data_IF_800332628251
#
_entry.id   IF_800332628251
#
_cell.length_a   1.000
_cell.length_b   1.000
_cell.length_c   1.000
_cell.angle_alpha   90.00
_cell.angle_beta   90.00
_cell.angle_gamma   90.00
#
_symmetry.space_group_name_H-M   'P 1'
#
loop_
_entity.id
_entity.type
_entity.pdbx_description
1 polymer ?
#
# COMPACT_ATOMS: atom_id res chain seq x y z
N UNK A 1 -0.67 19.85 -0.55
CA UNK A 1 -0.75 18.87 -1.68
C UNK A 1 -0.40 17.90 -0.91
N UNK A 2 0.31 16.91 -1.40
CA UNK A 2 0.20 15.56 -0.97
C UNK A 2 1.18 15.18 0.58
N UNK A 3 1.94 16.15 0.86
CA UNK A 3 2.54 16.55 1.98
C UNK A 3 1.71 17.32 2.76
N UNK A 4 1.12 18.21 2.41
CA UNK A 4 -0.03 19.09 3.38
C UNK A 4 -0.80 17.89 3.82
N UNK A 5 -1.47 17.17 3.20
CA UNK A 5 -2.78 16.22 3.34
C UNK A 5 -2.35 15.68 3.87
N UNK A 6 -0.69 14.59 3.94
CA UNK A 6 -0.58 13.76 4.93
C UNK A 6 -0.67 14.30 6.17
N UNK A 7 0.39 15.53 6.13
CA UNK A 7 0.50 16.40 7.72
C UNK A 7 -0.48 16.79 8.26
N UNK A 8 -1.94 17.36 7.60
CA UNK A 8 -3.24 17.63 8.21
C UNK A 8 -3.93 16.08 8.73
N UNK A 9 -4.01 15.49 8.18
CA UNK A 9 -4.14 14.08 8.58
C UNK A 9 -3.72 13.87 9.81
N UNK A 10 -2.58 14.06 10.42
CA UNK A 10 -1.68 12.89 11.12
C UNK A 10 -2.11 13.92 12.59
N UNK A 11 -2.02 15.33 12.19
CA UNK A 11 -2.23 16.11 12.99
C UNK A 11 -3.51 16.45 13.94
N UNK A 12 -4.56 16.02 12.80
CA UNK A 12 -5.71 16.11 13.38
C UNK A 12 -5.97 15.27 14.19
N UNK A 13 -6.44 14.14 14.37
CA UNK A 13 -6.87 13.07 15.06
C UNK A 13 -6.07 11.80 15.19
N UNK A 14 -5.54 10.73 16.18
CA UNK A 14 -4.89 9.80 15.53
C UNK A 14 -5.63 8.41 16.15
N UNK A 15 -6.57 9.39 16.67
CA UNK A 15 -7.64 8.06 16.75
C UNK A 15 -8.10 7.64 15.50
N UNK A 16 -8.32 8.82 15.12
CA UNK A 16 -9.52 8.84 13.82
C UNK A 16 -8.89 8.21 12.63
N UNK A 17 -7.19 8.04 12.55
CA UNK A 17 -6.35 8.13 11.67
C UNK A 17 -7.19 6.73 10.90
N UNK A 18 -7.73 5.62 11.13
CA UNK A 18 -7.11 4.51 10.29
C UNK A 18 -9.19 4.58 10.11
N UNK A 19 -10.18 5.34 10.59
CA UNK A 19 -11.65 5.59 9.89
C UNK A 19 -11.14 6.73 8.80
N UNK A 20 -10.65 7.44 8.85
CA UNK A 20 -10.36 8.57 8.07
C UNK A 20 -9.58 8.36 6.43
N UNK A 21 -8.48 7.30 6.92
CA UNK A 21 -8.35 6.42 5.65
C UNK A 21 -8.95 5.69 5.16
N UNK A 22 -9.83 4.86 5.60
CA UNK A 22 -11.17 4.00 4.87
C UNK A 22 -12.27 4.73 4.26
N UNK A 23 -12.20 6.21 4.38
CA UNK A 23 -13.46 6.83 3.22
C UNK A 23 -12.54 7.87 2.59
N UNK A 24 -11.24 7.63 2.38
CA UNK A 24 -10.89 8.53 1.33
C UNK A 24 -11.16 7.61 -0.22
N UNK A 25 -11.08 8.16 -1.11
CA UNK A 25 -10.89 7.77 -2.11
C UNK A 25 -9.61 6.95 -2.47
N UNK A 26 -9.67 6.09 -3.38
CA UNK A 26 -8.18 5.33 -3.65
C UNK A 26 -7.41 6.07 -4.05
N UNK A 27 -7.58 7.23 -4.93
CA UNK A 27 -6.35 8.36 -5.36
C UNK A 27 -5.94 8.97 -4.50
N UNK A 28 -6.53 9.78 -3.58
CA UNK A 28 -6.14 10.32 -2.63
C UNK A 28 -5.31 9.32 -1.80
N UNK A 29 -6.04 8.24 -1.41
CA UNK A 29 -4.90 7.13 -0.26
C UNK A 29 -3.39 7.11 -0.75
N UNK A 30 -3.86 6.48 -2.30
CA UNK A 30 -2.35 6.30 -2.97
C UNK A 30 -1.08 7.39 -2.97
N UNK A 31 -1.80 8.73 -3.10
CA UNK A 31 -1.07 9.76 -2.61
C UNK A 31 -0.33 9.70 -1.33
N UNK A 32 -1.66 9.83 -0.44
CA UNK A 32 -1.20 10.16 0.81
C UNK A 32 -0.30 8.85 1.36
N UNK A 33 -0.14 7.85 0.91
CA UNK A 33 0.65 6.60 1.35
C UNK A 33 2.32 7.37 0.67
N UNK A 34 2.36 7.78 -0.21
CA UNK A 34 3.78 8.19 -1.14
C UNK A 34 3.84 8.98 0.04
N UNK A 35 3.03 10.37 0.29
CA UNK A 35 3.72 11.61 1.21
C UNK A 35 3.69 11.17 2.82
N UNK A 36 2.81 9.96 3.19
CA UNK A 36 3.53 9.58 4.24
C UNK A 36 4.65 8.64 4.62
N UNK A 37 4.66 8.10 3.56
CA UNK A 37 6.32 6.88 3.07
C UNK A 37 7.18 8.10 3.01
N UNK A 38 7.51 9.27 2.54
CA UNK A 38 8.29 10.14 2.14
C UNK A 38 8.91 10.71 3.32
N UNK A 39 7.59 11.52 4.55
CA UNK A 39 7.81 12.72 5.40
C UNK A 39 7.29 11.90 6.83
N UNK A 40 7.02 10.83 6.51
CA UNK A 40 6.48 10.44 8.21
C UNK A 40 7.21 9.13 8.72
N UNK A 41 7.36 8.57 7.71
CA UNK A 41 8.19 6.98 8.29
C UNK A 41 9.03 6.88 8.25
N UNK A 42 9.82 6.36 9.50
CA UNK A 42 11.16 6.50 10.13
C UNK A 42 11.94 5.78 8.65
N UNK A 43 13.21 6.61 8.31
CA UNK A 43 14.03 6.68 7.06
C UNK A 43 13.44 6.75 5.55
N UNK A 44 11.94 6.83 5.93
CA UNK A 44 11.38 7.62 4.39
C UNK A 44 11.29 6.34 3.19
N UNK A 45 11.67 7.10 2.30
CA UNK A 45 11.92 5.98 1.54
C UNK A 45 12.90 4.55 1.66
N UNK A 46 14.00 4.82 2.13
CA UNK A 46 14.82 3.70 2.87
C UNK A 46 14.50 2.98 4.12
N UNK A 47 13.07 2.91 4.33
CA UNK A 47 12.41 2.64 5.62
C UNK A 47 12.77 0.69 5.62
N UNK A 48 13.44 0.37 6.42
CA UNK A 48 13.85 -0.81 5.52
C UNK A 48 12.78 -2.20 6.66
N UNK A 49 11.91 -1.79 6.85
CA UNK A 49 10.36 -2.91 6.72
C UNK A 49 10.05 -2.92 5.55
N UNK A 50 9.86 -1.42 5.04
CA UNK A 50 9.05 -1.38 3.70
C UNK A 50 9.93 -2.03 2.34
N UNK A 51 11.55 -1.51 2.42
CA UNK A 51 12.43 -1.82 1.34
C UNK A 51 12.93 -3.68 1.53
N UNK A 52 12.92 -4.15 3.04
CA UNK A 52 13.08 -5.21 2.88
C UNK A 52 12.14 -6.11 2.34
N UNK A 53 10.82 -5.61 2.36
CA UNK A 53 9.81 -6.33 2.09
C UNK A 53 9.46 -6.95 0.57
N UNK A 54 9.46 -5.37 0.14
CA UNK A 54 9.70 -5.22 -1.45
C UNK A 54 11.05 -5.97 -2.35
N UNK A 55 11.68 -6.21 -1.63
CA UNK A 55 13.33 -6.72 -2.19
C UNK A 55 12.54 -8.61 -2.38
N UNK A 56 12.12 -8.96 -1.32
CA UNK A 56 12.05 -10.45 -0.86
C UNK A 56 10.86 -10.83 -1.75
N UNK A 57 9.60 -9.91 -1.87
CA UNK A 57 8.66 -9.95 -3.05
C UNK A 57 9.47 -10.36 -4.12
N UNK A 58 10.22 -9.43 -4.47
CA UNK A 58 10.64 -9.54 -6.24
C UNK A 58 11.51 -10.37 -6.15
N UNK A 59 12.53 -10.90 -5.45
CA UNK A 59 13.28 -11.88 -5.55
C UNK A 59 12.06 -13.18 -5.91
N UNK A 60 11.33 -13.26 -5.04
CA UNK A 60 10.20 -14.51 -4.96
C UNK A 60 9.50 -14.69 -6.30
N UNK A 61 9.63 -13.54 -7.00
CA UNK A 61 8.58 -13.33 -8.00
C UNK A 61 7.03 -13.20 -7.93
N UNK A 62 6.92 -12.98 -6.59
CA UNK A 62 5.37 -12.85 -5.62
C UNK A 62 4.67 -12.15 -7.07
N UNK A 63 4.89 -11.02 -7.57
CA UNK A 63 4.22 -9.73 -8.34
C UNK A 63 4.71 -9.86 -10.09
N UNK A 64 5.17 -11.08 -10.79
CA UNK A 64 5.61 -10.73 -11.88
C UNK A 64 4.29 -11.04 -12.75
N UNK A 65 3.47 -12.07 -12.16
CA UNK A 65 2.13 -12.00 -13.63
C UNK A 65 0.89 -12.28 -12.31
N UNK A 66 0.29 -11.01 -11.94
CA UNK A 66 -0.67 -11.19 -11.73
C UNK A 66 -2.11 -10.03 -12.44
N UNK A 67 -3.27 -10.19 -11.97
CA UNK A 67 -4.60 -9.77 -13.02
C UNK A 67 -4.38 -8.61 -12.53
N UNK A 68 -5.29 -7.73 -13.67
CA UNK A 68 -5.35 -6.28 -13.53
C UNK A 68 -6.96 -6.30 -14.05
N UNK A 69 -7.17 -5.08 -12.82
CA UNK A 69 -8.58 -4.72 -13.18
C UNK A 69 -8.33 -3.19 -13.99
N UNK A 70 -9.01 -3.28 -15.11
CA UNK A 70 -9.02 -1.74 -15.79
C UNK A 70 -9.91 -0.78 -16.04
N UNK A 71 -10.78 -0.83 -14.86
CA UNK A 71 -11.67 0.26 -15.00
C UNK A 71 -13.00 -0.58 -15.16
N UNK A 72 -12.80 -1.36 -16.09
CA UNK A 72 -14.13 -2.21 -16.84
C UNK A 72 -14.22 -3.80 -16.72
N UNK A 73 -12.94 -4.51 -17.10
CA UNK A 73 -12.67 -6.00 -16.78
C UNK A 73 -11.45 -5.96 -16.48
N UNK A 74 -11.65 -7.59 -15.88
CA UNK A 74 -9.93 -7.60 -16.13
C UNK A 74 -8.88 -7.58 -17.24
N UNK A 75 -7.65 -7.45 -17.01
CA UNK A 75 -7.38 -7.72 -18.92
C UNK A 75 -7.44 -9.29 -19.05
N UNK A 76 -7.05 -9.12 -20.38
CA UNK A 76 -6.82 -10.80 -20.77
C UNK A 76 -5.65 -11.19 -20.27
N UNK A 77 -4.03 -10.51 -20.03
CA UNK A 77 -3.47 -11.29 -20.11
C UNK A 77 -2.59 -10.75 -18.50
N UNK A 78 -2.26 -11.77 -17.54
CA UNK A 78 -1.27 -11.34 -16.39
C UNK A 78 -0.34 -10.54 -16.72
N UNK A 79 0.06 -9.52 -15.86
CA UNK A 79 1.39 -8.64 -15.78
C UNK A 79 1.87 -8.13 -14.91
N UNK A 80 3.12 -7.32 -15.06
CA UNK A 80 4.20 -7.59 -13.71
C UNK A 80 3.09 -6.42 -13.01
N UNK A 81 2.57 -6.35 -11.65
CA UNK A 81 2.33 -5.52 -10.79
C UNK A 81 2.93 -4.45 -10.88
N UNK A 82 2.36 -3.04 -10.63
CA UNK A 82 2.68 -1.29 -10.68
C UNK A 82 3.77 -1.44 -9.55
N UNK A 83 3.16 -2.31 -8.63
CA UNK A 83 3.97 -2.57 -6.89
C UNK A 83 5.25 -2.75 -7.35
N UNK A 84 6.07 -3.42 -8.29
CA UNK A 84 7.27 -4.14 -8.92
C UNK A 84 8.47 -2.79 -9.20
N UNK A 85 7.29 -1.70 -9.33
CA UNK A 85 8.25 -0.88 -10.09
C UNK A 85 9.32 -0.32 -8.76
N UNK A 86 8.91 0.16 -7.98
CA UNK A 86 9.71 0.09 -6.71
C UNK A 86 8.92 0.21 -5.64
N UNK A 87 9.92 0.61 -4.35
CA UNK A 87 9.53 0.39 -3.13
C UNK A 87 8.23 1.42 -2.96
N UNK A 88 8.13 2.81 -2.82
CA UNK A 88 7.25 3.59 -2.95
C UNK A 88 5.97 2.80 -3.40
N UNK A 89 5.69 2.75 -4.83
CA UNK A 89 4.82 2.35 -5.32
C UNK A 89 4.25 0.57 -4.37
N UNK A 90 5.08 -0.02 -4.46
CA UNK A 90 4.76 -1.09 -3.43
C UNK A 90 3.99 -0.52 -1.93
N UNK A 91 4.52 0.02 -1.35
CA UNK A 91 3.88 0.46 -0.09
C UNK A 91 2.40 1.29 -0.44
N UNK A 92 2.66 2.35 -1.80
CA UNK A 92 1.02 2.60 -1.78
C UNK A 92 0.01 1.60 -2.09
N UNK A 93 0.46 1.03 -3.31
CA UNK A 93 -0.19 -0.08 -3.79
C UNK A 93 -0.85 -1.48 -2.75
N UNK A 94 0.08 -1.54 -2.15
CA UNK A 94 -0.61 -2.57 -0.66
C UNK A 94 -1.01 -1.88 0.37
N UNK A 95 -0.89 -0.41 0.55
CA UNK A 95 -2.02 0.53 1.17
C UNK A 95 -3.33 0.79 0.89
N UNK A 96 -3.41 0.85 -0.53
CA UNK A 96 -4.86 0.27 -0.94
C UNK A 96 -5.64 -0.96 -0.91
N UNK A 97 -4.57 -1.95 -1.27
CA UNK A 97 -5.67 -3.56 -1.06
C UNK A 97 -5.76 -3.34 0.31
N UNK A 98 -4.65 -3.26 0.86
CA UNK A 98 -5.69 -2.88 3.06
C UNK A 98 -6.75 -2.45 3.21
N UNK A 99 -6.50 -1.02 2.60
CA UNK A 99 -7.74 -0.23 3.51
C UNK A 99 -9.10 -0.06 2.69
N UNK A 100 -8.55 -0.51 1.13
CA UNK A 100 -9.73 -0.35 0.27
C UNK A 100 -9.69 -1.78 -1.00
N UNK A 101 -8.95 -1.37 -2.47
CA UNK A 101 -9.11 -1.58 -3.18
C UNK A 101 -8.11 -1.85 -4.34
N UNK A 102 -6.83 -2.31 -4.88
CA UNK A 102 -6.23 -1.90 -5.62
C UNK A 102 -6.56 -2.81 -7.36
N UNK A 103 -6.03 -1.93 -8.39
CA UNK A 103 -6.40 -2.48 -9.58
C UNK A 103 -5.46 -3.59 -10.28
N UNK A 104 -4.21 -3.88 -9.31
CA UNK A 104 -3.57 -5.34 -9.73
C UNK A 104 -3.65 -6.20 -8.24
N UNK A 105 -3.43 -7.07 -8.62
CA UNK A 105 -3.65 -8.10 -7.62
C UNK A 105 -2.64 -8.11 -6.69
N UNK A 106 -2.36 -8.51 -5.31
CA UNK A 106 -3.87 -8.26 -4.71
C UNK A 106 -4.76 -7.55 -4.26
N UNK A 107 -6.13 -7.37 -4.78
CA UNK A 107 -7.07 -6.67 -5.29
C UNK A 107 -7.99 -5.85 -3.63
N UNK A 108 -7.78 -6.88 -2.66
CA UNK A 108 -7.61 -6.63 -1.34
C UNK A 108 -6.88 -7.01 -0.34
N UNK A 109 -7.54 -6.84 1.02
CA UNK A 109 -6.71 -7.20 2.07
C UNK A 109 -6.73 -8.29 2.24
N UNK A 110 -7.78 -9.39 2.18
CA UNK A 110 -7.76 -10.55 2.35
C UNK A 110 -6.86 -11.44 0.96
N UNK A 111 -6.62 -10.64 0.08
CA UNK A 111 -5.67 -11.48 -1.24
C UNK A 111 -4.64 -11.16 -0.93
N UNK A 112 -4.45 -9.76 -0.13
CA UNK A 112 -2.97 -9.41 0.60
C UNK A 112 -2.49 -10.40 1.29
N UNK A 113 -3.07 -10.70 2.49
CA UNK A 113 -3.15 -11.79 3.68
C UNK A 113 -2.66 -13.02 2.87
N UNK A 114 -2.95 -13.50 1.74
CA UNK A 114 -2.50 -14.87 0.92
C UNK A 114 -1.49 -14.94 0.19
N UNK A 115 -1.46 -13.55 -0.36
CA UNK A 115 -0.34 -13.49 -1.13
C UNK A 115 0.98 -12.97 -0.89
N UNK A 116 0.67 -11.78 0.02
CA UNK A 116 2.33 -11.42 1.14
C UNK A 116 1.73 -10.93 2.06
N UNK A 117 2.31 -11.94 3.12
CA UNK A 117 1.39 -11.96 4.29
C UNK A 117 2.51 -11.18 4.98
N UNK A 118 3.77 -10.82 4.61
CA UNK A 118 4.47 -10.28 5.07
C UNK A 118 4.45 -8.43 5.61
N UNK A 119 4.16 -8.68 3.64
CA UNK A 119 3.71 -6.75 3.61
C UNK A 119 2.74 -6.15 4.51
N UNK A 120 1.30 -7.62 4.09
CA UNK A 120 0.17 -7.06 5.22
C UNK A 120 0.91 -6.56 7.03
N UNK A 121 1.64 -7.20 7.29
CA UNK A 121 2.15 -6.97 8.89
C UNK A 121 2.90 -5.48 8.67
N UNK A 122 3.56 -5.66 7.88
CA UNK A 122 4.59 -4.02 7.37
C UNK A 122 3.26 -2.95 7.39
N UNK A 123 2.31 -3.07 6.33
CA UNK A 123 1.33 -2.61 6.35
C UNK A 123 1.26 -2.03 7.74
N UNK A 124 0.22 -2.94 8.22
CA UNK A 124 -0.45 -2.69 9.68
C UNK A 124 0.62 -2.06 10.92
N UNK A 125 2.00 -2.33 10.53
CA UNK A 125 3.01 -1.54 11.70
C UNK A 125 3.35 -0.16 11.09
N UNK A 126 2.97 0.26 9.97
CA UNK A 126 3.19 1.39 9.39
C UNK A 126 2.36 2.20 10.22
N UNK A 127 1.32 2.05 9.65
CA UNK A 127 -0.14 2.55 9.62
C UNK A 127 -0.48 2.63 11.32
N UNK A 128 0.12 1.47 11.93
CA UNK A 128 -0.40 2.09 13.25
C UNK A 128 -1.44 1.17 13.93
N UNK A 129 -2.19 0.10 13.27
CA UNK A 129 -3.38 -0.69 13.09
C UNK A 129 -3.03 -1.93 14.12
N UNK A 130 -3.99 -1.61 15.55
CA UNK A 130 -3.84 -2.81 16.22
C UNK A 130 -4.46 -3.84 16.18
N UNK A 131 -3.47 -4.92 16.25
CA UNK A 131 -4.04 -6.21 16.10
C UNK A 131 -5.02 -6.22 17.00
N UNK A 132 -6.30 -7.04 16.71
CA UNK A 132 -7.65 -7.33 17.66
C UNK A 132 -7.94 -9.14 17.65
#
# INVERSE_FOLDING_TARGET
>A
REIALAKAIEFTNVDRFEPEIRRMPVLVLHELAHAYHDQVIPGGYQNKDILGAFQQAKAAGTYDAVKRWTGEKYADKPSKAYAMNNQMEYFAESTESYFDRNDFEPFNRAELLAKDPDMLKVVEKIWGIAEK
#
